data_IF_737465775867
#
_entry.id   IF_737465775867
#
_cell.length_a   1.000
_cell.length_b   1.000
_cell.length_c   1.000
_cell.angle_alpha   90.00
_cell.angle_beta   90.00
_cell.angle_gamma   90.00
#
_symmetry.space_group_name_H-M   'P 1'
#
loop_
_entity.id
_entity.type
_entity.pdbx_description
1 polymer ?
#
# COMPACT_ATOMS: atom_id res chain seq x y z
N UNK A 1 6.50 -19.46 -3.33
CA UNK A 1 6.71 -18.70 -3.86
C UNK A 1 5.50 -17.97 -5.18
N UNK A 2 5.56 -18.63 -5.55
CA UNK A 2 4.25 -18.35 -6.79
C UNK A 2 3.49 -17.78 -6.34
N UNK A 3 2.23 -18.34 -5.78
CA UNK A 3 0.91 -17.94 -5.65
C UNK A 3 1.34 -16.98 -5.19
N UNK A 4 1.83 -15.90 -4.27
CA UNK A 4 1.94 -15.12 -3.56
C UNK A 4 2.40 -13.72 -4.50
N UNK A 5 4.04 -13.71 -5.05
CA UNK A 5 3.98 -12.89 -5.93
C UNK A 5 2.87 -13.17 -7.33
N UNK A 6 2.38 -13.91 -7.97
CA UNK A 6 1.28 -13.64 -8.78
C UNK A 6 0.35 -12.90 -8.28
N UNK A 7 -0.57 -13.04 -7.18
CA UNK A 7 -1.29 -12.30 -6.25
C UNK A 7 -1.02 -10.84 -6.09
N UNK A 8 0.41 -10.52 -5.78
CA UNK A 8 1.05 -8.83 -6.10
C UNK A 8 1.07 -8.44 -6.92
N UNK A 9 1.61 -9.10 -8.13
CA UNK A 9 1.47 -8.53 -9.55
C UNK A 9 0.08 -8.32 -10.24
N UNK A 10 -1.19 -9.63 -9.90
CA UNK A 10 -2.51 -8.83 -10.00
C UNK A 10 -2.98 -7.87 -9.14
N UNK A 11 -2.80 -7.69 -7.74
CA UNK A 11 -2.94 -6.22 -7.36
C UNK A 11 -2.81 -5.46 -7.97
N UNK A 12 -1.32 -5.14 -8.29
CA UNK A 12 -0.67 -4.33 -9.19
C UNK A 12 -1.33 -3.67 -10.34
N UNK A 13 -1.58 -4.57 -11.18
CA UNK A 13 -2.33 -4.61 -12.47
C UNK A 13 -3.73 -3.84 -12.18
N UNK A 14 -4.78 -4.40 -11.57
CA UNK A 14 -5.97 -4.04 -10.85
C UNK A 14 -5.52 -2.56 -10.61
N UNK A 15 -4.96 -2.28 -9.65
CA UNK A 15 -4.94 -1.12 -8.85
C UNK A 15 -3.90 0.02 -10.27
N UNK A 16 -3.43 -0.45 -11.13
CA UNK A 16 -2.92 0.64 -11.95
C UNK A 16 -4.15 0.77 -12.88
N UNK A 17 -5.16 -0.01 -13.46
CA UNK A 17 -6.52 0.34 -14.29
C UNK A 17 -7.59 1.25 -13.44
N UNK A 18 -7.19 1.14 -11.85
CA UNK A 18 -7.93 1.85 -11.24
C UNK A 18 -7.75 3.31 -11.35
N UNK A 19 -6.09 3.49 -11.44
CA UNK A 19 -5.95 4.91 -11.44
C UNK A 19 -5.84 5.35 -12.31
N UNK A 20 -5.54 4.27 -13.56
CA UNK A 20 -5.86 4.85 -14.85
C UNK A 20 -7.43 5.49 -15.01
N UNK A 21 -8.32 4.96 -14.62
CA UNK A 21 -9.56 5.37 -14.69
C UNK A 21 -10.11 6.71 -14.02
N UNK A 22 -9.30 6.73 -12.75
CA UNK A 22 -9.45 7.79 -11.94
C UNK A 22 -8.58 9.11 -12.32
N UNK A 23 -7.56 9.15 -13.37
CA UNK A 23 -7.03 10.03 -14.43
C UNK A 23 -7.53 10.44 -15.50
N UNK A 24 -8.57 9.60 -15.98
CA UNK A 24 -8.94 9.88 -17.28
C UNK A 24 -10.21 10.69 -16.54
N UNK A 25 -10.70 10.48 -16.02
CA UNK A 25 -12.15 11.27 -15.45
C UNK A 25 -11.52 12.55 -15.14
N UNK A 26 -10.14 12.56 -14.73
CA UNK A 26 -9.92 13.90 -13.72
C UNK A 26 -9.57 14.77 -15.12
N UNK A 27 -9.05 14.16 -16.50
CA UNK A 27 -8.51 14.81 -17.18
C UNK A 27 -10.06 15.46 -18.26
N UNK A 28 -11.07 14.18 -18.31
CA UNK A 28 -12.18 14.86 -18.91
C UNK A 28 -13.07 16.08 -18.38
N UNK A 29 -12.85 16.25 -17.01
CA UNK A 29 -13.63 17.04 -16.06
C UNK A 29 -12.66 18.53 -16.31
N UNK A 30 -11.44 18.43 -16.33
CA UNK A 30 -10.61 19.72 -16.36
C UNK A 30 -10.31 20.12 -17.98
N UNK A 31 -10.43 19.20 -18.97
CA UNK A 31 -9.93 19.60 -20.42
C UNK A 31 -11.69 20.24 -20.78
N UNK A 32 -12.97 19.56 -20.67
CA UNK A 32 -13.86 19.93 -21.32
C UNK A 32 -14.47 21.41 -21.04
N UNK A 33 -14.76 22.39 -21.63
CA UNK A 33 -15.25 23.74 -21.18
C UNK A 33 -16.79 23.84 -20.41
N UNK A 34 -17.72 22.66 -20.60
CA UNK A 34 -18.94 22.34 -19.94
C UNK A 34 -19.06 20.48 -19.76
N UNK A 35 -18.29 19.64 -18.76
CA UNK A 35 -18.28 18.90 -18.64
C UNK A 35 -19.58 17.99 -18.31
N UNK A 36 -19.74 16.94 -18.91
CA UNK A 36 -21.02 15.67 -18.47
C UNK A 36 -21.30 15.34 -17.19
N UNK A 37 -21.44 16.13 -16.24
CA UNK A 37 -21.47 15.78 -14.79
C UNK A 37 -22.40 14.19 -14.14
N UNK A 38 -23.27 14.09 -15.30
CA UNK A 38 -24.36 13.27 -14.91
C UNK A 38 -23.69 11.70 -15.14
N UNK A 39 -22.84 11.84 -16.85
CA UNK A 39 -22.41 10.92 -17.15
C UNK A 39 -21.13 10.96 -16.09
N UNK A 40 -20.33 11.92 -16.28
CA UNK A 40 -18.67 11.72 -14.75
C UNK A 40 -19.59 11.18 -13.47
N UNK A 41 -20.37 11.42 -12.88
CA UNK A 41 -21.05 10.94 -11.69
C UNK A 41 -21.30 8.88 -11.80
N UNK A 42 -21.93 8.81 -13.04
CA UNK A 42 -21.95 7.32 -13.35
C UNK A 42 -21.01 6.61 -13.20
N UNK A 43 -19.81 7.18 -13.98
CA UNK A 43 -18.38 6.04 -14.19
C UNK A 43 -17.76 6.23 -12.44
N UNK A 44 -17.84 7.41 -11.71
CA UNK A 44 -17.06 7.30 -10.68
C UNK A 44 -17.99 6.12 -10.12
N UNK A 45 -19.07 6.24 -9.68
CA UNK A 45 -19.77 5.55 -8.94
C UNK A 45 -19.39 4.14 -9.18
N UNK A 46 -19.37 4.11 -10.34
CA UNK A 46 -19.39 2.21 -11.27
C UNK A 46 -18.06 2.19 -10.30
N UNK A 47 -16.87 2.80 -10.53
CA UNK A 47 -15.33 2.85 -10.35
C UNK A 47 -15.23 2.70 -8.89
N UNK A 48 -16.32 3.25 -7.67
CA UNK A 48 -15.96 3.41 -6.56
C UNK A 48 -16.91 1.56 -6.33
N UNK A 49 -18.06 1.52 -6.48
CA UNK A 49 -18.45 0.12 -6.24
C UNK A 49 -17.26 -0.90 -6.49
N UNK A 50 -16.84 -1.02 -7.65
CA UNK A 50 -16.00 -2.16 -8.09
C UNK A 50 -14.92 -2.17 -7.20
N UNK A 51 -14.25 -0.92 -6.73
CA UNK A 51 -12.88 -1.07 -5.87
C UNK A 51 -13.36 -1.37 -4.52
N UNK A 52 -14.74 -0.83 -4.14
CA UNK A 52 -15.11 -1.60 -2.73
C UNK A 52 -15.31 -3.25 -2.68
N UNK A 53 -15.98 -3.35 -3.77
CA UNK A 53 -16.10 -5.03 -4.29
C UNK A 53 -14.56 -5.72 -3.63
N UNK A 54 -13.40 -5.32 -4.42
CA UNK A 54 -11.75 -5.75 -4.37
C UNK A 54 -11.45 -5.62 -3.58
N UNK A 55 -11.70 -4.43 -2.99
CA UNK A 55 -11.24 -4.56 -1.20
C UNK A 55 -12.24 -5.24 -0.48
N UNK A 56 -13.37 -5.29 0.00
CA UNK A 56 -13.63 -5.88 0.48
C UNK A 56 -13.32 -7.86 0.59
N UNK A 57 -12.51 -8.48 -0.83
CA UNK A 57 -12.64 -9.92 -1.72
C UNK A 57 -11.41 -9.92 -1.14
N UNK A 58 -10.03 -8.88 -1.58
CA UNK A 58 -8.97 -9.16 -1.63
C UNK A 58 -8.30 -8.49 -0.26
N UNK A 59 -8.47 -7.98 0.60
CA UNK A 59 -8.39 -7.19 1.82
C UNK A 59 -7.18 -8.47 2.70
N UNK A 60 -7.97 -9.40 2.99
CA UNK A 60 -7.32 -10.66 3.46
C UNK A 60 -5.97 -11.29 2.81
N UNK A 61 -6.08 -11.18 1.67
CA UNK A 61 -4.81 -11.83 0.85
C UNK A 61 -3.95 -10.63 0.59
N UNK A 62 -4.20 -9.22 0.53
CA UNK A 62 -3.38 -7.87 0.94
C UNK A 62 -2.62 -8.36 2.18
N UNK A 63 -3.50 -8.74 3.40
CA UNK A 63 -2.70 -8.63 4.95
C UNK A 63 -2.03 -9.92 4.77
N UNK A 64 -2.49 -10.92 4.26
CA UNK A 64 -1.53 -12.28 3.76
C UNK A 64 -0.22 -12.35 3.46
N UNK A 65 -0.39 -11.16 2.40
CA UNK A 65 1.17 -10.92 1.53
C UNK A 65 1.68 -9.95 1.92
N UNK A 66 1.39 -8.95 3.08
CA UNK A 66 2.02 -8.13 4.48
C UNK A 66 2.91 -8.67 5.65
N UNK A 67 2.14 -9.62 5.68
CA UNK A 67 2.69 -10.46 6.77
C UNK A 67 3.81 -11.68 6.17
N UNK A 68 3.50 -12.10 5.02
CA UNK A 68 4.87 -12.80 4.54
C UNK A 68 5.69 -11.95 4.32
N UNK A 69 5.62 -10.71 3.43
CA UNK A 69 6.45 -9.79 3.28
C UNK A 69 7.30 -9.67 4.61
N UNK A 70 7.03 -9.35 5.59
CA UNK A 70 7.51 -8.84 6.98
C UNK A 70 8.19 -9.82 7.14
N UNK A 71 7.77 -11.14 7.73
CA UNK A 71 8.08 -12.62 7.76
C UNK A 71 9.99 -12.70 6.58
N UNK A 72 9.75 -12.65 5.71
CA UNK A 72 10.65 -12.66 4.63
C UNK A 72 11.65 -11.88 4.93
N UNK A 73 11.61 -10.55 5.50
CA UNK A 73 12.17 -9.48 5.44
C UNK A 73 13.41 -9.81 6.91
N UNK A 74 12.31 -10.09 8.00
CA UNK A 74 13.08 -10.28 8.99
C UNK A 74 14.13 -11.44 9.34
N UNK A 75 13.39 -12.97 8.07
CA UNK A 75 14.73 -13.65 8.00
C UNK A 75 15.69 -13.77 7.46
N UNK A 76 15.11 -12.73 5.96
CA UNK A 76 16.41 -12.35 5.13
C UNK A 76 17.71 -11.59 6.19
N UNK A 77 17.32 -10.66 7.05
CA UNK A 77 18.05 -9.29 7.78
C UNK A 77 18.88 -10.49 9.02
N UNK A 78 17.92 -11.52 9.21
CA UNK A 78 18.74 -12.24 10.21
C UNK A 78 19.99 -13.48 9.98
N UNK A 79 19.62 -13.49 8.57
CA UNK A 79 20.69 -14.47 7.79
C UNK A 79 21.84 -13.37 7.01
N UNK A 80 21.43 -12.28 6.74
CA UNK A 80 22.65 -11.38 6.65
C UNK A 80 23.28 -11.44 7.77
N UNK A 81 23.01 -11.20 8.82
CA UNK A 81 23.60 -10.86 10.07
C UNK A 81 24.55 -11.58 10.67
N UNK A 82 23.74 -12.57 10.88
CA UNK A 82 24.35 -13.80 11.11
C UNK A 82 25.25 -15.01 10.09
N UNK A 83 25.21 -14.35 9.19
CA UNK A 83 26.18 -15.09 8.19
C UNK A 83 27.43 -15.74 7.51
N UNK A 84 28.16 -15.39 9.00
CA UNK A 84 29.08 -16.13 9.78
C UNK A 84 28.90 -17.58 10.18
N UNK A 85 27.62 -17.98 10.64
CA UNK A 85 27.21 -19.12 11.30
C UNK A 85 26.56 -19.80 9.89
N UNK A 86 26.42 -19.45 8.59
CA UNK A 86 25.71 -20.25 7.69
C UNK A 86 27.54 -20.41 6.59
N UNK A 87 26.98 -21.95 6.68
CA UNK A 87 28.87 -22.20 5.95
C UNK A 87 28.22 -22.61 4.42
N UNK A 88 27.12 -22.88 3.98
CA UNK A 88 27.27 -22.68 2.16
C UNK A 88 26.62 -20.69 1.94
N UNK A 89 27.66 -21.10 0.94
CA UNK A 89 27.42 -19.45 -0.07
C UNK A 89 26.21 -19.60 -0.55
N UNK A 90 25.57 -20.78 -1.25
CA UNK A 90 24.28 -20.58 -1.75
C UNK A 90 23.01 -20.12 -1.82
N UNK A 91 23.58 -20.84 -0.35
CA UNK A 91 21.98 -20.72 0.76
C UNK A 91 22.15 -19.51 1.03
N UNK A 92 23.25 -18.67 1.63
CA UNK A 92 23.00 -16.93 1.68
C UNK A 92 22.55 -16.62 0.51
N UNK A 93 22.90 -16.66 -0.92
CA UNK A 93 22.44 -16.26 -2.13
C UNK A 93 21.46 -16.53 -2.48
N UNK A 94 21.22 -17.73 -2.06
CA UNK A 94 19.56 -17.68 -2.54
C UNK A 94 18.74 -17.28 -1.75
N UNK A 95 18.85 -16.64 -0.23
CA UNK A 95 18.02 -16.18 0.41
C UNK A 95 18.21 -14.83 0.27
N UNK A 96 19.01 -13.88 -0.25
CA UNK A 96 18.95 -12.80 -0.49
C UNK A 96 18.77 -12.48 -2.29
N UNK A 97 18.35 -13.37 -2.93
CA UNK A 97 17.13 -13.34 -4.34
C UNK A 97 15.63 -13.52 -3.65
N UNK A 98 15.63 -14.36 -2.53
CA UNK A 98 14.29 -14.22 -2.12
C UNK A 98 13.97 -13.09 -1.63
N UNK A 99 14.73 -12.61 -0.71
CA UNK A 99 14.58 -11.28 0.45
C UNK A 99 14.00 -9.93 -0.77
N UNK A 100 15.15 -10.17 -2.16
CA UNK A 100 15.23 -9.06 -2.99
C UNK A 100 13.48 -8.56 -3.57
N UNK A 101 13.44 -10.11 -4.46
CA UNK A 101 12.17 -10.55 -4.90
C UNK A 101 11.01 -10.04 -4.52
N UNK A 102 10.97 -10.89 -3.10
CA UNK A 102 9.28 -10.32 -2.18
C UNK A 102 9.45 -8.99 -1.84
N UNK A 103 10.51 -8.61 -1.39
CA UNK A 103 10.52 -6.84 -1.12
C UNK A 103 10.05 -6.20 -2.11
N UNK A 104 10.64 -6.40 -3.70
CA UNK A 104 9.89 -5.63 -4.53
C UNK A 104 8.97 -6.09 -4.97
N UNK A 105 8.22 -7.24 -5.10
CA UNK A 105 7.15 -7.26 -4.99
C UNK A 105 6.11 -6.47 -4.27
N UNK A 106 6.55 -6.47 -3.23
CA UNK A 106 5.83 -6.09 -2.01
C UNK A 106 5.46 -4.62 -2.14
N UNK A 107 6.85 -4.10 -2.12
CA UNK A 107 6.82 -2.51 -2.73
C UNK A 107 5.83 -2.21 -3.91
N UNK A 108 5.65 -3.06 -4.82
CA UNK A 108 4.87 -3.07 -6.26
C UNK A 108 3.19 -2.67 -5.90
N UNK A 109 2.95 -3.55 -5.13
CA UNK A 109 1.77 -3.72 -4.28
C UNK A 109 1.29 -2.41 -3.51
N UNK A 110 1.77 -2.22 -2.27
CA UNK A 110 1.49 -1.23 -1.75
C UNK A 110 2.02 0.37 -2.23
N UNK A 111 3.08 0.46 -3.22
CA UNK A 111 2.72 1.70 -4.27
C UNK A 111 1.75 1.84 -5.16
N UNK A 112 1.36 0.56 -5.81
CA UNK A 112 0.27 0.65 -6.21
C UNK A 112 -1.30 1.13 -6.14
N UNK A 113 -1.49 0.68 -4.53
CA UNK A 113 -2.71 0.96 -3.44
C UNK A 113 -2.48 2.51 -3.95
N UNK A 114 -1.32 2.85 -3.15
CA UNK A 114 -1.16 4.65 -2.20
C UNK A 114 -1.61 5.59 -3.84
N UNK A 115 -0.88 4.82 -4.96
CA UNK A 115 -1.16 5.67 -5.85
C UNK A 115 -2.47 6.05 -6.67
N UNK A 116 -3.77 4.85 -6.44
CA UNK A 116 -4.54 4.81 -6.43
C UNK A 116 -5.71 6.22 -5.66
N UNK A 117 -5.08 6.17 -4.20
CA UNK A 117 -5.30 7.32 -3.10
C UNK A 117 -5.01 8.57 -3.73
N UNK A 118 -3.82 8.50 -3.94
CA UNK A 118 -3.77 10.06 -4.81
C UNK A 118 -4.05 10.25 -5.49
N UNK A 119 -4.81 9.15 -7.07
CA UNK A 119 -5.33 9.91 -8.11
C UNK A 119 -6.68 10.02 -7.28
N UNK A 120 -6.98 9.17 -6.39
CA UNK A 120 -8.63 9.50 -6.33
C UNK A 120 -8.56 11.18 -5.23
N UNK A 121 -7.25 11.33 -4.54
CA UNK A 121 -7.58 13.06 -4.02
C UNK A 121 -7.08 14.12 -4.88
N UNK A 122 -5.96 13.75 -6.21
CA UNK A 122 -6.00 14.52 -6.70
C UNK A 122 -7.24 15.34 -8.19
N UNK A 123 -8.56 14.08 -8.24
CA UNK A 123 -9.40 14.12 -8.45
C UNK A 123 -10.57 15.16 -7.71
N UNK A 124 -10.42 14.71 -6.04
CA UNK A 124 -11.02 15.48 -5.16
C UNK A 124 -10.56 17.20 -5.66
N UNK A 125 -9.65 17.15 -5.31
CA UNK A 125 -8.73 18.70 -5.26
C UNK A 125 -9.09 19.50 -6.30
N UNK A 126 -9.06 18.65 -8.00
CA UNK A 126 -9.21 19.39 -9.44
C UNK A 126 -10.89 20.02 -8.91
N UNK A 127 -11.33 19.09 -8.63
CA UNK A 127 -13.52 18.62 -8.87
C UNK A 127 -13.70 20.15 -7.80
N UNK A 128 -12.98 20.03 -6.66
CA UNK A 128 -13.17 21.58 -5.91
C UNK A 128 -13.05 22.38 -5.82
N UNK A 129 -11.55 22.67 -6.46
CA UNK A 129 -10.94 23.83 -7.41
C UNK A 129 -11.39 24.66 -8.29
N UNK A 130 -12.16 23.54 -9.48
CA UNK A 130 -12.95 23.84 -10.51
C UNK A 130 -14.57 24.38 -9.85
N UNK A 131 -14.82 23.75 -9.02
CA UNK A 131 -16.02 23.97 -8.86
C UNK A 131 -16.18 25.74 -8.14
N UNK A 132 -15.15 25.69 -7.23
CA UNK A 132 -14.99 26.78 -6.24
C UNK A 132 -14.46 27.96 -6.98
N UNK A 133 -14.33 28.10 -8.19
CA UNK A 133 -14.14 29.44 -8.98
C UNK A 133 -15.37 29.70 -10.00
N UNK A 134 -16.56 28.75 -9.94
CA UNK A 134 -17.86 28.94 -10.56
C UNK A 134 -18.17 29.87 -9.70
N UNK A 135 -19.06 30.96 -9.95
CA UNK A 135 -20.07 31.69 -9.71
C UNK A 135 -21.30 31.36 -9.27
N UNK A 136 -22.19 30.24 -10.04
CA UNK A 136 -22.76 28.95 -9.80
C UNK A 136 -22.77 27.52 -9.78
N UNK A 137 -23.02 26.76 -8.86
CA UNK A 137 -22.85 25.70 -8.84
C UNK A 137 -24.15 24.73 -9.08
N UNK A 138 -24.18 24.11 -10.09
CA UNK A 138 -25.60 23.48 -10.28
C UNK A 138 -25.69 21.76 -8.83
N UNK A 139 -26.72 21.40 -8.81
CA UNK A 139 -27.31 20.45 -7.63
C UNK A 139 -26.46 19.48 -7.99
N UNK A 140 -25.83 19.10 -9.21
CA UNK A 140 -25.60 18.04 -10.02
C UNK A 140 -23.77 17.94 -9.80
N UNK A 141 -23.56 19.38 -9.80
CA UNK A 141 -21.63 19.21 -9.44
C UNK A 141 -21.66 20.04 -7.94
N UNK A 142 -23.17 19.92 -7.02
CA UNK A 142 -22.68 19.61 -5.91
C UNK A 142 -22.59 18.20 -5.39
N UNK A 143 -23.45 17.39 -5.78
CA UNK A 143 -23.75 15.83 -5.64
C UNK A 143 -22.24 15.12 -6.36
N UNK A 144 -21.67 15.55 -7.43
CA UNK A 144 -20.42 14.93 -7.45
C UNK A 144 -19.59 15.25 -6.67
N UNK A 145 -19.62 16.51 -6.16
CA UNK A 145 -18.36 16.97 -5.05
C UNK A 145 -18.10 16.24 -3.69
N UNK A 146 -19.56 16.18 -3.19
CA UNK A 146 -20.21 15.04 -1.98
C UNK A 146 -19.72 13.70 -2.47
N UNK A 147 -19.90 13.00 -3.34
CA UNK A 147 -19.83 11.56 -4.17
C UNK A 147 -17.71 11.32 -4.16
N UNK A 148 -17.35 12.18 -4.28
CA UNK A 148 -15.65 12.10 -4.61
C UNK A 148 -15.32 12.39 -3.62
N UNK A 149 -15.82 13.71 -2.29
CA UNK A 149 -15.48 13.85 -1.09
C UNK A 149 -15.04 12.33 -0.18
N UNK A 150 -16.02 11.73 -0.11
CA UNK A 150 -15.63 9.86 0.32
C UNK A 150 -14.54 9.57 -0.43
N UNK A 151 -13.08 9.90 -0.31
CA UNK A 151 -12.23 9.48 -1.06
C UNK A 151 -12.10 7.73 -0.91
N UNK A 152 -11.15 7.55 -2.23
CA UNK A 152 -11.14 6.32 -2.03
C UNK A 152 -9.88 5.56 -1.56
N UNK A 153 -9.69 4.78 -0.93
CA UNK A 153 -8.95 4.11 -0.24
C UNK A 153 -8.56 2.74 0.38
N UNK A 154 -7.61 1.94 -0.58
CA UNK A 154 -7.80 0.66 -0.18
C UNK A 154 -6.85 0.42 1.31
N UNK A 155 -7.42 -0.18 2.36
CA UNK A 155 -6.92 -0.87 3.22
C UNK A 155 -6.23 -2.45 3.36
N UNK A 156 -5.41 -2.17 4.22
CA UNK A 156 -4.88 -3.84 4.95
C UNK A 156 -6.06 -4.31 5.75
N UNK A 157 -6.76 -5.16 5.38
CA UNK A 157 -7.70 -5.88 6.23
C UNK A 157 -8.73 -4.73 6.76
N UNK A 158 -8.87 -3.61 6.11
CA UNK A 158 -9.90 -2.71 6.62
C UNK A 158 -9.85 -2.32 8.04
N UNK A 159 -8.21 -2.33 8.34
CA UNK A 159 -7.72 -1.92 9.26
C UNK A 159 -7.13 -0.86 9.40
N UNK A 160 -5.98 -0.79 8.41
CA UNK A 160 -4.78 0.35 7.89
C UNK A 160 -4.83 0.82 6.64
N UNK A 161 -4.99 2.11 6.37
CA UNK A 161 -5.17 2.70 4.91
C UNK A 161 -3.36 2.56 4.45
N UNK A 162 -3.60 2.07 2.80
CA UNK A 162 -2.43 1.90 2.28
C UNK A 162 -1.92 2.96 1.07
N UNK A 163 -1.04 3.77 2.04
CA UNK A 163 -0.35 4.62 1.87
C UNK A 163 1.14 4.54 1.52
N UNK A 164 1.89 5.83 1.74
CA UNK A 164 3.34 5.65 1.51
C UNK A 164 3.95 5.77 3.08
N UNK A 165 3.41 6.61 3.88
CA UNK A 165 3.86 6.32 5.18
C UNK A 165 3.34 4.77 5.90
N UNK A 166 2.52 3.78 5.24
CA UNK A 166 2.56 2.43 5.91
C UNK A 166 3.63 1.28 4.98
N UNK A 167 4.19 2.01 3.84
CA UNK A 167 5.39 1.43 3.76
C UNK A 167 5.83 1.48 4.20
N UNK A 168 6.35 3.10 4.78
CA UNK A 168 7.60 3.34 5.54
C UNK A 168 7.34 2.96 7.29
N UNK A 169 6.20 2.37 7.71
CA UNK A 169 5.60 1.84 8.61
C UNK A 169 6.31 0.32 8.72
N UNK A 170 6.08 0.03 7.77
CA UNK A 170 5.88 -1.53 7.72
C UNK A 170 7.77 -1.91 7.63
N UNK A 171 8.27 -1.42 7.11
CA UNK A 171 9.68 -1.44 6.92
C UNK A 171 10.58 -0.82 8.31
N UNK A 172 10.42 0.11 8.72
CA UNK A 172 10.86 0.64 10.02
C UNK A 172 10.16 -0.37 11.08
N UNK A 173 9.02 -1.30 11.20
CA UNK A 173 8.46 -1.99 12.36
C UNK A 173 9.71 -2.94 11.66
N UNK A 174 9.88 -3.85 11.13
CA UNK A 174 10.78 -5.16 10.99
C UNK A 174 11.80 -4.49 11.38
N UNK A 175 12.45 -3.74 10.77
CA UNK A 175 13.72 -3.42 11.18
C UNK A 175 14.03 -2.45 12.89
N UNK A 176 13.25 -2.24 13.43
CA UNK A 176 13.18 -1.84 14.70
C UNK A 176 13.03 -3.49 15.74
N UNK A 177 12.16 -4.38 15.17
CA UNK A 177 11.91 -5.77 15.64
C UNK A 177 13.32 -6.46 15.78
N UNK A 178 14.03 -6.39 14.59
CA UNK A 178 15.38 -7.00 14.32
C UNK A 178 16.24 -6.38 15.21
N UNK A 179 16.36 -4.98 14.99
CA UNK A 179 17.69 -4.75 16.20
C UNK A 179 17.11 -4.89 17.63
N UNK A 180 15.73 -4.76 17.96
CA UNK A 180 15.35 -5.50 19.52
C UNK A 180 15.59 -6.77 19.73
N UNK A 181 15.59 -7.43 18.66
CA UNK A 181 15.62 -9.23 19.34
C UNK A 181 17.30 -9.56 19.03
N UNK A 182 17.93 -8.42 17.96
CA UNK A 182 19.32 -8.88 17.85
C UNK A 182 20.35 -8.81 19.22
N UNK A 183 20.01 -7.49 19.37
CA UNK A 183 20.16 -6.92 20.83
C UNK A 183 20.26 -7.71 21.95
N UNK A 184 19.11 -8.51 22.50
CA UNK A 184 18.67 -9.27 23.03
C UNK A 184 19.22 -10.78 23.57
N UNK A 185 19.25 -11.25 22.04
CA UNK A 185 20.06 -12.10 21.96
C UNK A 185 21.47 -12.29 21.48
N UNK A 186 21.98 -10.92 21.78
CA UNK A 186 23.63 -10.29 21.94
C UNK A 186 24.05 -10.79 23.20
N UNK A 187 25.45 -11.29 23.64
CA UNK A 187 25.93 -11.49 24.43
C UNK A 187 26.29 -10.29 26.01
N UNK A 188 26.25 -9.20 25.31
CA UNK A 188 25.08 -7.91 25.97
C UNK A 188 24.27 -7.65 26.61
N UNK A 189 23.17 -8.23 25.93
CA UNK A 189 21.58 -8.14 26.48
C UNK A 189 21.07 -9.27 27.61
N UNK A 190 21.64 -10.34 27.31
CA UNK A 190 21.49 -11.72 28.42
C UNK A 190 22.30 -11.00 29.72
N UNK A 191 23.48 -10.71 29.62
CA UNK A 191 24.18 -9.84 31.11
C UNK A 191 23.40 -8.99 31.74
N UNK A 192 22.66 -7.82 31.05
CA UNK A 192 21.91 -6.73 30.83
C UNK A 192 20.70 -7.12 31.66
N UNK A 193 19.49 -8.46 31.24
CA UNK A 193 18.55 -8.92 31.99
C UNK A 193 19.15 -10.13 32.92
N UNK A 194 20.42 -10.61 33.38
CA UNK A 194 20.52 -10.92 34.38
C UNK A 194 20.62 -10.31 35.50
N UNK A 195 21.15 -9.13 34.86
CA UNK A 195 21.44 -8.09 36.25
C UNK A 195 19.73 -7.38 36.81
N UNK A 196 19.30 -7.23 35.60
CA UNK A 196 17.56 -6.84 36.42
C UNK A 196 16.95 -7.89 37.11
N UNK A 197 17.29 -9.42 36.49
CA UNK A 197 16.53 -10.29 37.76
C UNK A 197 16.87 -10.50 38.92
N UNK A 198 18.31 -9.87 39.31
CA UNK A 198 19.14 -9.52 40.70
C UNK A 198 19.19 -8.47 41.30
N UNK A 199 18.43 -7.49 41.23
CA UNK A 199 17.31 -6.06 42.05
C UNK A 199 16.01 -6.49 41.95
#
# INVERSE_FOLDING_TARGET
>A
MLPMNSFMAFYTILCSQLRQCLRHITKHMTVAPDPDYEKIIGEYVFIRTFASEIENELSVFVFTASLYNACTMYFGMAVITRSAEFIDTIHIFAVWCVFIASSVAYMGLALSGSLVHEAATDLWLKAHEMLSRKQEVNRIQQRFLSIVEKKLHFTVWKILPITRSFILGTIGTVFSYYLLFYNIASPQGVTNLGNMSAM
#
